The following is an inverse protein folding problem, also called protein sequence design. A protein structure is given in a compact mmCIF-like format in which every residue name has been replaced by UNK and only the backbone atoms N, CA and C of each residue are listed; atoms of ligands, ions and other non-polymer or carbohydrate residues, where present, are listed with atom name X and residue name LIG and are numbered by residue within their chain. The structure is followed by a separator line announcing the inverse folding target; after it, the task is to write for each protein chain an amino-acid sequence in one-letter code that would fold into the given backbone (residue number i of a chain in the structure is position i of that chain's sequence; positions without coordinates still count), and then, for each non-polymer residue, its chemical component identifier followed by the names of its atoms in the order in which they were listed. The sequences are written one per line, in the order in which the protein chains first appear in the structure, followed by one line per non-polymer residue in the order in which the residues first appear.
data_IF_328798966696
#
_entry.id   IF_328798966696
#
_cell.length_a   1.000
_cell.length_b   1.000
_cell.length_c   1.000
_cell.angle_alpha   90.00
_cell.angle_beta   90.00
_cell.angle_gamma   90.00
#
_symmetry.space_group_name_H-M   'P 1'
#
loop_
_entity.id
_entity.type
_entity.pdbx_description
1 polymer ?
#
# COMPACT_ATOMS: atom_id res chain seq x y z
N UNK A 1 -19.06 4.00 -3.89
CA UNK A 1 -17.98 4.83 -3.65
C UNK A 1 -16.81 5.27 -3.63
N UNK A 2 -16.06 4.91 -5.40
CA UNK A 2 -15.04 4.89 -5.60
C UNK A 2 -13.79 5.58 -4.61
N UNK A 3 -13.20 4.89 -4.04
CA UNK A 3 -12.36 4.62 -3.31
C UNK A 3 -11.01 5.74 -3.78
N UNK A 4 -10.89 6.88 -4.03
CA UNK A 4 -9.95 7.71 -4.22
C UNK A 4 -8.36 7.22 -3.88
N UNK A 5 -7.97 6.91 -4.95
CA UNK A 5 -6.09 6.35 -5.07
C UNK A 5 -5.33 7.15 -4.12
N UNK A 6 -4.31 6.85 -3.59
CA UNK A 6 -4.07 7.96 -3.01
C UNK A 6 -2.65 8.97 -4.04
N UNK A 7 -2.67 10.07 -3.32
CA UNK A 7 -1.91 10.74 -4.09
C UNK A 7 0.14 10.93 -3.50
N UNK A 8 0.53 10.88 -4.06
CA UNK A 8 2.03 10.82 -3.62
C UNK A 8 2.86 11.92 -4.50
N UNK A 9 3.25 12.92 -3.84
CA UNK A 9 3.71 14.08 -4.14
C UNK A 9 5.61 13.16 -4.52
N UNK A 10 6.01 13.38 -5.43
CA UNK A 10 7.62 12.91 -5.72
C UNK A 10 7.92 14.36 -5.85
N UNK A 11 9.36 14.75 -5.18
CA UNK A 11 9.97 15.98 -5.44
C UNK A 11 11.43 15.54 -5.62
N UNK A 12 12.44 15.77 -6.49
CA UNK A 12 13.27 15.24 -7.07
C UNK A 12 13.99 16.14 -8.61
N UNK A 13 15.07 16.80 -8.11
CA UNK A 13 16.20 17.54 -8.78
C UNK A 13 16.92 17.09 -10.20
N UNK A 14 16.55 15.62 -9.86
CA UNK A 14 17.30 14.83 -11.16
C UNK A 14 15.88 14.41 -12.26
N UNK A 15 16.05 14.93 -13.08
CA UNK A 15 14.58 14.38 -13.60
C UNK A 15 14.50 13.02 -14.16
N UNK A 16 16.09 11.93 -14.01
CA UNK A 16 15.38 10.89 -14.36
C UNK A 16 15.10 10.03 -13.75
N UNK A 17 15.75 10.27 -12.11
CA UNK A 17 15.71 9.87 -10.77
C UNK A 17 13.71 9.76 -10.91
N UNK A 18 13.21 11.22 -10.93
CA UNK A 18 11.94 11.60 -10.74
C UNK A 18 10.93 10.87 -11.47
N UNK A 19 11.33 10.67 -12.64
CA UNK A 19 10.60 9.86 -13.35
C UNK A 19 10.84 8.11 -13.24
N UNK A 20 11.86 7.65 -13.10
CA UNK A 20 12.22 6.54 -12.14
C UNK A 20 10.91 6.74 -10.86
N UNK A 21 11.20 7.24 -10.25
CA UNK A 21 10.22 7.21 -8.87
C UNK A 21 8.79 7.30 -9.09
N UNK A 22 8.62 7.99 -9.70
CA UNK A 22 7.08 8.36 -10.02
C UNK A 22 6.48 7.40 -10.79
N UNK A 23 7.07 6.59 -11.88
CA UNK A 23 6.80 5.02 -12.73
C UNK A 23 6.88 3.88 -11.34
N UNK A 24 7.34 3.60 -10.98
CA UNK A 24 7.29 2.78 -10.01
C UNK A 24 6.36 2.99 -8.60
N UNK A 25 5.88 4.47 -8.63
CA UNK A 25 4.92 4.55 -7.48
C UNK A 25 3.65 4.56 -8.44
N UNK A 26 3.39 5.05 -9.36
CA UNK A 26 2.45 4.77 -10.17
C UNK A 26 1.38 3.34 -10.62
N UNK A 27 2.81 2.60 -10.73
CA UNK A 27 2.70 0.71 -10.90
C UNK A 27 1.94 0.35 -10.30
N UNK A 28 2.09 0.96 -8.51
CA UNK A 28 1.61 0.22 -7.60
C UNK A 28 0.42 0.80 -7.49
N UNK A 29 -0.07 1.86 -8.32
CA UNK A 29 -1.44 2.04 -8.35
C UNK A 29 -1.91 3.69 -7.92
N UNK A 30 -0.48 4.29 -7.25
CA UNK A 30 -1.09 5.99 -6.64
C UNK A 30 -1.07 7.08 -7.89
N UNK A 31 -1.71 7.74 -7.26
CA UNK A 31 -1.44 9.01 -8.26
C UNK A 31 -0.17 10.21 -7.82
N UNK A 32 0.33 10.01 -8.54
CA UNK A 32 1.95 10.55 -8.26
C UNK A 32 1.91 12.18 -9.16
N UNK A 33 1.94 13.14 -8.45
CA UNK A 33 2.33 14.42 -8.67
C UNK A 33 4.00 14.30 -8.71
N UNK A 34 4.59 15.36 -9.45
CA UNK A 34 5.84 15.86 -9.61
C UNK A 34 6.53 17.81 -9.34
N UNK A 35 7.40 17.14 -8.49
CA UNK A 35 7.93 18.69 -8.65
C UNK A 35 9.58 18.12 -8.30
N UNK A 36 10.15 19.53 -9.11
CA UNK A 36 11.37 19.65 -9.38
C UNK A 36 12.43 20.15 -8.37
N UNK A 37 12.18 20.49 -7.68
CA UNK A 37 12.68 21.57 -6.46
C UNK A 37 11.44 21.99 -5.36
N UNK A 38 12.18 22.58 -4.40
CA UNK A 38 11.26 22.67 -2.90
C UNK A 38 10.32 23.53 -3.04
N UNK A 39 10.21 24.56 -4.45
CA UNK A 39 10.05 25.43 -4.30
C UNK A 39 8.31 24.89 -5.66
N UNK A 40 8.88 24.45 -5.81
CA UNK A 40 7.46 23.72 -6.94
C UNK A 40 6.68 22.89 -6.13
N UNK A 41 7.39 21.96 -5.35
CA UNK A 41 6.92 21.01 -4.41
C UNK A 41 5.68 22.06 -3.56
N UNK A 42 5.90 23.09 -3.08
CA UNK A 42 5.10 23.56 -2.54
C UNK A 42 3.70 24.23 -2.79
N UNK A 43 3.98 24.88 -4.03
CA UNK A 43 3.34 25.14 -5.31
C UNK A 43 2.00 23.88 -4.92
N UNK A 44 2.55 22.56 -5.88
CA UNK A 44 1.91 21.70 -5.74
C UNK A 44 1.26 21.18 -4.53
N UNK A 45 1.66 21.53 -3.35
CA UNK A 45 1.29 21.01 -2.33
C UNK A 45 -0.72 22.08 -2.06
N UNK A 46 0.25 23.26 -2.16
CA UNK A 46 -0.85 24.43 -2.46
C UNK A 46 -2.72 24.47 -3.34
N UNK A 47 -2.24 23.51 -4.51
CA UNK A 47 -3.23 23.27 -5.19
C UNK A 47 -3.60 22.20 -4.94
N UNK A 48 -3.13 20.68 -4.19
CA UNK A 48 -3.34 19.51 -4.23
C UNK A 48 -2.58 18.68 -3.30
N UNK A 49 -3.22 19.01 -2.20
CA UNK A 49 -2.74 18.28 -0.64
C UNK A 49 -2.57 16.78 -1.02
N UNK A 50 -0.89 15.92 -1.08
CA UNK A 50 -0.77 15.01 -1.17
C UNK A 50 -1.13 14.11 0.28
N UNK A 51 -1.05 12.70 0.57
CA UNK A 51 -1.17 11.59 1.06
C UNK A 51 -0.34 11.61 1.55
N UNK A 52 0.89 11.54 0.99
CA UNK A 52 2.54 11.48 1.25
C UNK A 52 3.75 12.12 0.44
N UNK A 53 4.17 12.79 1.03
CA UNK A 53 5.39 13.27 0.23
C UNK A 53 6.76 12.31 0.58
N UNK A 54 7.28 12.28 -1.05
CA UNK A 54 9.04 11.41 -0.92
C UNK A 54 9.98 12.54 -1.60
N UNK A 55 10.75 12.80 -1.14
CA UNK A 55 11.36 14.06 -1.26
C UNK A 55 13.21 13.48 -1.10
N UNK A 56 13.81 14.11 -2.37
CA UNK A 56 15.12 14.48 -1.94
C UNK A 56 15.88 15.41 -0.40
N UNK A 57 16.91 14.99 -0.09
CA UNK A 57 17.77 15.92 0.57
C UNK A 57 17.99 17.33 0.39
N UNK A 58 18.89 16.58 -0.87
CA UNK A 58 19.68 17.77 -1.23
C UNK A 58 19.02 18.36 -2.74
N UNK A 59 18.37 19.43 -2.96
CA UNK A 59 18.31 20.07 -3.77
C UNK A 59 18.57 21.36 -3.89
N UNK A 60 18.35 21.99 -5.24
CA UNK A 60 19.15 22.90 -5.26
C UNK A 60 17.76 23.77 -4.50
N UNK A 61 18.15 25.98 -4.34
CA UNK A 61 17.80 26.49 -4.21
C UNK A 61 16.88 26.47 -2.64
N UNK A 62 15.85 25.43 -2.49
CA UNK A 62 15.18 25.55 -0.96
C UNK A 62 15.08 23.59 -1.34
N UNK A 63 15.79 23.25 -0.07
CA UNK A 63 16.40 22.12 0.54
C UNK A 63 15.08 21.18 0.88
N UNK A 64 15.19 19.76 0.35
CA UNK A 64 13.84 19.23 1.36
C UNK A 64 14.06 18.95 2.47
N UNK A 65 14.98 19.68 3.42
CA UNK A 65 15.07 19.57 4.91
C UNK A 65 14.75 20.67 5.86
N UNK A 66 14.40 21.73 4.59
CA UNK A 66 14.13 23.24 4.40
C UNK A 66 12.20 23.01 4.29
N UNK A 67 11.87 22.22 3.24
CA UNK A 67 10.72 22.01 2.73
C UNK A 67 9.96 21.53 3.96
N UNK A 68 10.37 20.09 4.29
CA UNK A 68 10.04 19.73 5.64
C UNK A 68 9.59 20.38 7.06
N UNK A 69 10.87 21.21 6.58
CA UNK A 69 10.50 22.38 8.71
C UNK A 69 9.55 22.80 8.27
N UNK A 70 9.49 23.94 6.99
CA UNK A 70 7.98 24.46 6.52
C UNK A 70 6.89 23.82 6.29
N UNK A 71 6.72 22.78 6.11
CA UNK A 71 4.98 21.88 6.67
C UNK A 71 4.82 21.96 7.44
N UNK A 72 6.07 21.06 8.06
CA UNK A 72 5.69 20.80 9.74
C UNK A 72 5.52 21.56 10.53
N UNK A 73 5.80 22.95 10.53
CA UNK A 73 5.53 24.49 11.45
C UNK A 73 4.48 24.59 10.46
N UNK A 74 3.48 24.54 9.94
CA UNK A 74 1.81 24.96 9.08
C UNK A 74 1.25 23.96 9.79
N UNK A 75 -0.14 24.33 10.29
CA UNK A 75 -1.05 23.69 10.86
C UNK A 75 -2.13 22.46 9.91
N UNK A 76 -2.11 23.44 8.25
CA UNK A 76 -2.74 22.61 7.51
C UNK A 76 -2.00 21.70 7.13
N UNK A 77 -0.26 21.58 6.88
CA UNK A 77 0.45 20.18 6.52
C UNK A 77 0.77 19.86 7.41
N UNK A 78 1.34 20.06 8.22
CA UNK A 78 1.84 19.39 9.55
C UNK A 78 1.39 18.09 9.32
N UNK A 79 0.74 17.33 9.62
CA UNK A 79 0.13 16.25 9.41
C UNK A 79 0.24 15.01 7.90
N UNK A 80 0.96 15.91 7.02
CA UNK A 80 1.13 15.22 5.64
C UNK A 80 2.60 14.35 5.81
N UNK A 81 2.84 13.64 5.80
CA UNK A 81 3.71 12.46 6.21
C UNK A 81 4.73 12.48 4.90
N UNK A 82 6.00 12.67 5.41
CA UNK A 82 7.26 12.96 4.55
C UNK A 82 8.23 11.93 4.46
N UNK A 83 8.78 11.38 3.59
CA UNK A 83 9.85 10.43 3.39
C UNK A 83 11.08 11.25 3.01
N UNK A 84 12.34 11.24 3.54
CA UNK A 84 13.48 12.13 3.25
C UNK A 84 14.02 11.10 2.68
N UNK A 85 14.57 11.20 1.18
CA UNK A 85 15.64 10.31 0.63
C UNK A 85 16.97 11.22 0.68
N UNK A 86 17.87 10.39 0.97
CA UNK A 86 19.44 11.16 1.34
C UNK A 86 20.71 9.70 0.89
N UNK A 87 21.70 10.79 0.18
CA UNK A 87 23.01 10.20 -0.32
C UNK A 87 24.02 9.89 1.28
N UNK A 88 23.13 10.74 2.85
CA UNK A 88 24.07 10.75 3.57
C UNK A 88 23.68 9.92 4.68
N UNK A 89 24.53 8.96 4.89
CA UNK A 89 24.35 7.44 5.51
C UNK A 89 25.10 7.44 7.44
N UNK A 90 25.25 8.56 7.56
CA UNK A 90 25.53 9.16 8.93
C UNK A 90 24.25 9.17 9.61
N UNK A 91 24.45 8.38 11.02
CA UNK A 91 23.92 8.66 12.09
C UNK A 91 22.98 9.82 12.45
N UNK A 92 24.28 10.84 12.46
CA UNK A 92 23.78 12.21 12.74
C UNK A 92 23.03 13.00 11.67
N UNK A 93 22.97 12.64 10.28
CA UNK A 93 21.74 13.36 9.50
C UNK A 93 20.86 12.90 9.33
N UNK A 94 20.72 11.05 10.10
CA UNK A 94 19.26 10.52 10.28
C UNK A 94 18.36 11.55 11.61
N UNK A 95 19.02 11.39 12.43
CA UNK A 95 18.65 12.06 13.41
C UNK A 95 18.19 13.29 13.43
N UNK A 96 19.04 14.06 12.37
CA UNK A 96 18.92 15.75 12.05
C UNK A 96 17.71 16.02 11.22
N UNK A 97 17.41 14.55 10.48
CA UNK A 97 16.21 14.51 9.62
C UNK A 97 15.00 14.76 10.27
N UNK A 98 14.82 13.11 11.42
CA UNK A 98 13.87 13.06 12.10
C UNK A 98 13.58 14.28 12.81
N UNK A 99 14.20 14.97 13.66
CA UNK A 99 14.21 15.89 14.42
C UNK A 99 13.38 17.28 13.81
N UNK A 100 13.60 17.71 12.75
CA UNK A 100 12.84 18.42 12.35
C UNK A 100 11.32 18.08 11.89
N UNK A 101 11.18 17.12 11.92
CA UNK A 101 9.78 16.50 11.70
C UNK A 101 9.68 15.67 10.61
N UNK A 102 10.69 15.24 9.68
CA UNK A 102 10.23 13.63 8.92
C UNK A 102 9.76 12.31 9.57
N UNK A 103 8.63 12.05 8.81
CA UNK A 103 8.38 10.98 9.14
C UNK A 103 8.77 9.70 8.88
N UNK A 104 9.74 9.52 8.04
CA UNK A 104 10.62 8.47 7.83
C UNK A 104 11.86 8.87 6.95
N UNK A 105 13.00 8.76 6.79
CA UNK A 105 14.57 8.49 5.92
C UNK A 105 15.29 7.21 5.73
N UNK A 106 15.62 7.28 4.40
CA UNK A 106 15.59 6.67 3.73
C UNK A 106 17.12 6.55 2.62
N UNK A 107 17.91 6.13 3.54
CA UNK A 107 19.36 6.10 2.35
C UNK A 107 19.48 5.79 0.69
N UNK A 108 20.00 6.09 -0.02
CA UNK A 108 20.41 6.45 -1.45
C UNK A 108 21.75 5.50 -0.93
N UNK A 109 21.94 4.31 -2.20
CA UNK A 109 20.98 3.44 -2.89
C UNK A 109 20.06 2.67 -2.15
N UNK A 110 18.76 3.19 -2.19
CA UNK A 110 17.65 2.06 -1.98
C UNK A 110 16.66 1.16 -2.69
N UNK A 111 16.30 0.17 -2.36
CA UNK A 111 15.12 -0.87 -3.35
C UNK A 111 14.72 -0.09 -3.48
N UNK A 112 13.28 -0.45 -4.93
CA UNK A 112 12.48 0.29 -4.74
C UNK A 112 11.06 -0.42 -3.77
N UNK A 113 11.58 -1.61 -3.73
CA UNK A 113 10.67 -2.36 -2.74
C UNK A 113 10.70 -1.61 -1.32
N UNK A 114 11.94 -1.40 -1.02
CA UNK A 114 11.96 -1.17 0.26
C UNK A 114 11.11 0.31 0.84
N UNK A 115 11.58 1.24 -0.69
CA UNK A 115 10.88 2.38 -0.67
C UNK A 115 9.19 2.53 -0.74
N UNK A 116 8.67 1.61 -1.11
CA UNK A 116 6.86 1.39 -1.38
C UNK A 116 6.37 0.87 -0.06
N UNK A 117 7.16 -0.23 0.70
CA UNK A 117 6.82 -0.39 1.75
C UNK A 117 6.88 0.73 2.95
N UNK A 118 7.63 1.49 2.89
CA UNK A 118 8.00 2.77 3.68
C UNK A 118 6.25 3.62 3.53
N UNK A 119 6.66 4.42 2.00
CA UNK A 119 5.21 4.43 1.67
C UNK A 119 4.08 4.32 2.04
N UNK A 120 3.74 3.06 2.15
CA UNK A 120 2.65 2.15 2.12
C UNK A 120 2.03 2.29 4.09
N UNK A 121 3.46 2.26 4.27
CA UNK A 121 3.06 2.23 5.80
C UNK A 121 3.03 3.84 6.44
N UNK A 122 3.55 5.08 6.23
CA UNK A 122 3.00 6.24 6.31
C UNK A 122 1.69 6.52 5.77
N UNK A 123 1.33 6.10 4.74
CA UNK A 123 -0.22 6.15 4.28
C UNK A 123 -0.80 6.02 5.45
N UNK A 124 -0.75 4.31 5.71
CA UNK A 124 -1.60 3.85 6.92
C UNK A 124 -1.33 4.67 8.21
N UNK A 125 -0.32 5.65 8.42
CA UNK A 125 -0.65 6.49 9.72
C UNK A 125 -1.83 7.52 9.48
N UNK A 126 -1.56 7.93 8.39
CA UNK A 126 -1.95 9.55 7.52
C UNK A 126 -3.96 9.20 7.50
N UNK A 127 -3.89 7.95 7.04
CA UNK A 127 -5.36 7.71 6.49
C UNK A 127 -6.08 6.89 6.84
N UNK A 128 -5.93 6.55 8.20
CA UNK A 128 -6.43 4.85 8.92
C UNK A 128 -7.79 4.13 8.54
N UNK A 129 -8.46 5.43 8.03
CA UNK A 129 -10.31 4.89 7.38
C UNK A 129 -9.92 4.69 5.86
N UNK A 130 -8.69 5.38 4.95
CA UNK A 130 -8.74 5.04 3.70
C UNK A 130 -7.80 4.08 3.16
N UNK A 131 -6.51 3.53 3.98
CA UNK A 131 -5.57 2.93 4.10
C UNK A 131 -5.93 1.44 5.24
N UNK A 132 -6.94 1.49 5.87
CA UNK A 132 -7.13 0.37 6.59
C UNK A 132 -7.22 -0.52 5.35
N UNK A 133 -6.06 -1.34 5.65
CA UNK A 133 -6.42 -2.88 4.50
C UNK A 133 -7.95 -3.36 4.73
N UNK A 134 -8.49 -2.99 4.50
CA UNK A 134 -9.98 -3.95 4.11
C UNK A 134 -10.56 -3.64 2.75
N UNK A 135 -10.38 -5.15 2.74
CA UNK A 135 -11.50 -5.11 1.26
C UNK A 135 -12.46 -5.47 1.82
N UNK A 136 -13.46 -4.86 1.22
CA UNK A 136 -14.83 -5.07 0.86
C UNK A 136 -16.04 -5.65 0.02
N UNK A 137 -16.57 -6.58 0.13
CA UNK A 137 -17.39 -7.13 -0.90
C UNK A 137 -18.43 -7.75 -0.80
N UNK A 138 -20.39 -7.05 -0.95
CA UNK A 138 -21.11 -7.06 -0.28
C UNK A 138 -21.29 -7.17 0.97
N UNK A 139 -21.94 -7.61 2.12
CA UNK A 139 -21.41 -7.88 3.92
C UNK A 139 -19.87 -8.51 4.18
N UNK A 140 -18.95 -8.81 3.31
CA UNK A 140 -17.87 -9.29 3.72
C UNK A 140 -16.69 -8.25 3.72
N UNK A 141 -16.07 -8.31 5.02
CA UNK A 141 -15.01 -7.49 5.18
C UNK A 141 -13.85 -7.88 5.71
N UNK A 142 -13.05 -7.85 4.79
CA UNK A 142 -11.41 -8.92 5.26
C UNK A 142 -10.36 -7.37 5.25
N UNK A 143 -9.84 -7.25 6.51
CA UNK A 143 -8.60 -6.50 7.14
C UNK A 143 -7.55 -7.24 7.14
N UNK A 144 -6.92 -6.95 6.52
CA UNK A 144 -5.49 -7.01 5.68
C UNK A 144 -4.37 -6.98 6.92
N UNK A 145 -4.28 -6.02 7.74
CA UNK A 145 -4.15 -5.92 8.58
C UNK A 145 -4.02 -6.98 10.25
N UNK A 146 -5.48 -6.94 10.69
CA UNK A 146 -5.16 -8.21 11.57
C UNK A 146 -5.61 -9.21 11.34
N UNK A 147 -5.76 -10.03 10.17
CA UNK A 147 -6.36 -10.80 9.54
C UNK A 147 -7.27 -11.51 9.96
N UNK A 148 -8.60 -10.48 10.33
CA UNK A 148 -9.77 -10.68 10.84
C UNK A 148 -10.45 -10.60 9.48
N UNK A 149 -11.32 -11.23 9.48
CA UNK A 149 -12.44 -11.68 8.93
C UNK A 149 -13.77 -11.10 9.74
N UNK A 150 -14.67 -10.49 8.34
CA UNK A 150 -16.39 -10.08 8.93
C UNK A 150 -17.18 -10.07 8.27
N UNK A 151 -18.40 -11.01 8.39
CA UNK A 151 -19.39 -10.43 8.05
C UNK A 151 -20.50 -10.31 8.49
N UNK A 152 -21.20 -8.83 8.24
CA UNK A 152 -21.93 -7.72 8.99
C UNK A 152 -21.11 -7.49 10.10
N UNK A 153 -21.83 -8.28 11.41
CA UNK A 153 -20.85 -8.02 12.21
C UNK A 153 -20.55 -8.98 13.42
N UNK A 154 -20.65 -10.52 12.22
CA UNK A 154 -19.86 -11.82 12.46
C UNK A 154 -18.94 -11.71 12.46
N UNK A 155 -18.12 -12.01 13.30
CA UNK A 155 -16.43 -12.87 12.95
C UNK A 155 -16.36 -13.85 12.44
N UNK A 156 -15.59 -14.17 11.15
CA UNK A 156 -15.46 -15.66 10.48
C UNK A 156 -14.11 -16.04 10.89
N UNK A 157 -14.07 -16.99 11.25
CA UNK A 157 -12.82 -17.73 12.04
C UNK A 157 -11.75 -18.36 10.70
N UNK A 158 -11.14 -17.69 9.92
CA UNK A 158 -10.01 -18.52 9.10
C UNK A 158 -8.90 -18.86 9.11
N UNK A 159 -8.35 -19.75 8.34
CA UNK A 159 -7.07 -20.34 8.44
C UNK A 159 -6.01 -19.26 7.53
N UNK A 160 -4.78 -19.29 7.33
CA UNK A 160 -4.36 -18.60 7.07
C UNK A 160 -4.13 -18.41 5.91
N UNK A 161 -4.37 -19.90 4.91
CA UNK A 161 -4.72 -20.34 3.43
C UNK A 161 -5.90 -19.71 3.37
N UNK A 162 -6.87 -19.74 3.87
CA UNK A 162 -8.44 -19.56 3.60
C UNK A 162 -8.68 -18.13 3.54
N UNK A 163 -7.84 -17.38 4.16
CA UNK A 163 -7.68 -16.55 4.69
C UNK A 163 -7.12 -15.47 3.09
N UNK A 164 -5.65 -16.20 2.80
CA UNK A 164 -5.29 -15.79 1.48
C UNK A 164 -6.32 -15.81 -0.09
N UNK A 165 -6.87 -17.27 0.23
CA UNK A 165 -7.65 -17.61 -0.93
C UNK A 165 -8.99 -16.48 -0.88
N UNK A 166 -9.61 -16.13 0.13
CA UNK A 166 -10.92 -14.97 0.19
C UNK A 166 -10.16 -14.01 -0.55
N UNK A 167 -9.16 -13.37 0.42
CA UNK A 167 -8.50 -12.25 -0.32
C UNK A 167 -8.28 -12.10 -1.77
N UNK A 168 -7.53 -13.39 -2.50
CA UNK A 168 -7.37 -13.33 -3.74
C UNK A 168 -8.78 -12.87 -4.69
N UNK A 169 -10.09 -13.79 -4.30
CA UNK A 169 -11.21 -13.72 -5.36
C UNK A 169 -11.88 -12.41 -4.32
N UNK A 170 -11.64 -11.70 -3.23
CA UNK A 170 -12.07 -10.28 -3.04
C UNK A 170 -11.36 -9.17 -3.67
N UNK A 171 -9.94 -9.20 -4.38
CA UNK A 171 -9.37 -8.41 -5.26
C UNK A 171 -9.97 -8.61 -6.54
N UNK A 172 -10.53 -9.82 -6.95
CA UNK A 172 -10.90 -9.42 -7.99
C UNK A 172 -12.39 -10.19 -8.33
N UNK A 173 -13.32 -9.65 -7.87
CA UNK A 173 -14.68 -10.05 -7.72
C UNK A 173 -15.39 -10.60 -9.13
N UNK A 174 -15.70 -11.65 -9.78
CA UNK A 174 -16.17 -12.40 -11.31
C UNK A 174 -15.14 -12.79 -11.64
N UNK A 175 -13.49 -12.60 -11.58
CA UNK A 175 -12.70 -13.78 -12.24
C UNK A 175 -12.71 -14.85 -11.87
N UNK A 176 -12.72 -16.08 -12.86
CA UNK A 176 -12.62 -17.27 -12.80
C UNK A 176 -11.10 -17.71 -12.51
N UNK A 177 -10.80 -18.52 -11.45
CA UNK A 177 -8.89 -18.67 -11.21
C UNK A 177 -8.90 -20.29 -11.22
N UNK A 178 -8.06 -20.43 -11.98
CA UNK A 178 -7.79 -22.12 -12.31
C UNK A 178 -7.31 -23.16 -10.78
N UNK A 179 -7.10 -24.01 -10.81
CA UNK A 179 -6.66 -24.81 -9.44
C UNK A 179 -4.65 -24.19 -9.41
N UNK A 180 -4.31 -24.15 -10.72
CA UNK A 180 -3.10 -24.40 -10.76
C UNK A 180 -2.70 -22.65 -10.74
N UNK A 181 -3.43 -21.43 -11.03
CA UNK A 181 -3.37 -19.98 -10.66
C UNK A 181 -3.37 -20.12 -9.32
N UNK A 182 -4.40 -20.38 -8.48
CA UNK A 182 -4.50 -20.15 -7.36
C UNK A 182 -3.38 -21.25 -6.28
N UNK A 183 -2.78 -22.14 -6.77
CA UNK A 183 -1.72 -22.92 -6.13
C UNK A 183 -0.81 -21.94 -6.22
N UNK A 184 -0.08 -21.36 -7.60
CA UNK A 184 0.85 -20.92 -8.00
C UNK A 184 1.12 -19.47 -6.73
N UNK A 185 -0.38 -18.70 -7.01
CA UNK A 185 -0.24 -17.63 -5.95
C UNK A 185 -0.24 -17.62 -4.43
N UNK A 186 -0.97 -18.67 -4.28
CA UNK A 186 -0.58 -18.97 -2.66
C UNK A 186 -0.31 -19.66 -1.59
N UNK A 187 0.73 -20.68 -2.74
CA UNK A 187 1.77 -21.75 -2.01
C UNK A 187 3.16 -21.22 -2.76
N UNK A 188 3.22 -20.54 -3.80
CA UNK A 188 4.16 -20.78 -4.49
C UNK A 188 4.59 -21.47 -5.62
N UNK A 189 5.85 -21.09 -6.54
CA UNK A 189 6.29 -22.12 -7.74
C UNK A 189 6.79 -23.44 -7.12
N UNK A 190 7.67 -23.37 -6.19
CA UNK A 190 9.17 -24.08 -5.57
C UNK A 190 8.33 -25.20 -4.41
N UNK A 191 6.85 -25.11 -4.57
CA UNK A 191 6.38 -26.33 -3.29
C UNK A 191 5.42 -27.32 -4.07
N UNK A 192 6.20 -28.27 -4.42
CA UNK A 192 5.40 -29.96 -4.73
C UNK A 192 3.76 -29.86 -3.58
N UNK A 193 3.01 -29.52 -4.30
CA UNK A 193 1.67 -29.48 -3.72
C UNK A 193 0.75 -29.72 -4.87
N UNK A 194 -0.20 -30.74 -4.32
CA UNK A 194 -1.00 -31.38 -5.52
C UNK A 194 -2.18 -30.29 -5.82
N UNK A 195 -2.59 -29.95 -6.80
CA UNK A 195 -3.90 -29.19 -7.03
C UNK A 195 -5.06 -29.45 -6.14
N UNK A 196 -5.16 -30.90 -5.93
CA UNK A 196 -6.24 -31.13 -4.83
C UNK A 196 -6.38 -30.50 -3.45
N UNK A 197 -5.27 -30.06 -3.02
CA UNK A 197 -5.00 -29.29 -1.72
C UNK A 197 -5.68 -27.81 -1.78
N UNK A 198 -5.77 -27.33 -3.42
CA UNK A 198 -6.58 -26.37 -3.04
C UNK A 198 -8.37 -26.48 -2.99
N UNK A 199 -8.81 -27.32 -3.76
CA UNK A 199 -10.31 -28.23 -3.38
C UNK A 199 -10.48 -28.19 -1.71
N UNK A 200 -9.58 -28.60 -0.88
CA UNK A 200 -9.53 -28.70 0.44
C UNK A 200 -9.80 -27.42 0.91
N UNK A 201 -8.90 -26.51 0.72
CA UNK A 201 -8.77 -25.42 1.37
C UNK A 201 -10.21 -24.34 1.11
N UNK A 202 -10.58 -24.69 -0.47
CA UNK A 202 -12.22 -24.05 -0.58
C UNK A 202 -13.38 -24.63 -0.45
N UNK A 203 -13.14 -26.40 0.74
CA UNK A 203 -14.71 -26.30 1.17
C UNK A 203 -14.20 -26.06 2.37
N UNK A 204 -12.88 -25.87 3.24
CA UNK A 204 -12.87 -25.07 4.54
C UNK A 204 -13.62 -23.80 4.36
N UNK A 205 -13.07 -22.72 3.27
CA UNK A 205 -13.44 -21.81 3.27
C UNK A 205 -15.05 -21.47 3.05
N UNK A 206 -15.67 -21.96 1.97
CA UNK A 206 -17.08 -22.42 1.67
C UNK A 206 -17.97 -22.50 3.09
N UNK A 207 -17.29 -23.45 3.93
CA UNK A 207 -18.09 -23.62 5.60
C UNK A 207 -18.28 -22.63 6.39
N UNK A 208 -16.89 -22.14 6.67
CA UNK A 208 -16.77 -20.67 7.28
C UNK A 208 -18.06 -19.78 6.39
N UNK A 209 -17.95 -19.20 5.32
CA UNK A 209 -18.63 -18.21 4.87
C UNK A 209 -20.27 -18.86 4.85
N UNK A 210 -20.62 -20.00 5.07
CA UNK A 210 -21.84 -20.34 5.25
C UNK A 210 -22.21 -20.70 6.48
N UNK A 211 -21.30 -20.62 7.49
CA UNK A 211 -21.42 -20.43 9.39
C UNK A 211 -22.55 -19.40 9.13
N UNK A 212 -23.52 -19.78 10.33
CA UNK A 212 -24.00 -18.59 10.85
C UNK A 212 -25.17 -18.45 9.63
N UNK A 213 -25.93 -18.91 8.87
CA UNK A 213 -26.78 -18.38 7.55
C UNK A 213 -26.40 -17.58 6.42
N UNK A 214 -25.11 -17.39 6.86
CA UNK A 214 -24.31 -16.57 5.11
C UNK A 214 -24.25 -17.73 3.83
N UNK A 215 -24.80 -16.50 3.11
CA UNK A 215 -24.67 -17.67 2.03
C UNK A 215 -23.09 -17.80 1.18
N UNK A 216 -23.18 -18.68 0.14
CA UNK A 216 -21.41 -19.69 0.08
C UNK A 216 -21.82 -18.20 -1.42
N UNK A 217 -20.54 -17.70 -1.44
CA UNK A 217 -20.41 -16.36 -2.52
C UNK A 217 -19.64 -16.65 -3.54
N UNK A 218 -18.66 -18.27 -3.09
CA UNK A 218 -17.86 -18.86 -4.36
C UNK A 218 -18.33 -20.46 -5.33
N UNK A 219 -18.19 -19.59 -6.55
CA UNK A 219 -19.38 -20.00 -7.48
C UNK A 219 -18.18 -21.40 -8.11
N UNK A 220 -18.39 -22.55 -8.19
CA UNK A 220 -17.31 -23.22 -9.51
C UNK A 220 -17.85 -23.30 -10.34
N UNK A 221 -16.99 -22.79 -11.53
CA UNK A 221 -17.08 -22.71 -13.24
C UNK A 221 -16.22 -24.03 -13.68
N UNK A 222 -17.40 -25.20 -14.13
CA UNK A 222 -16.32 -26.44 -14.82
C UNK A 222 -15.96 -26.48 -15.70
N UNK A 223 -15.14 -27.56 -15.71
CA UNK A 223 -13.84 -27.07 -16.72
C UNK A 223 -13.06 -26.45 -16.51
N UNK A 224 -13.04 -25.24 -15.80
CA UNK A 224 -12.00 -23.93 -15.91
C UNK A 224 -11.42 -23.94 -14.55
N UNK A 225 -12.19 -23.68 -13.56
CA UNK A 225 -11.91 -23.38 -11.91
C UNK A 225 -13.07 -23.93 -10.81
#
# INVERSE_FOLDING_TARGET
MFKEQPRVLVVEDEPAQLEVLAYNLESEGFLVSRARDGEEAILVIGEDVPDVIVMDWMMPHLSGIEVCRRLKSNPETRSIPVIILSARSEDVDKVRGLEIGADDYVVKPYSVVELMARVRTQLRRSRPSSFGRKIEFEDLILNLETYKVTRGEIDLKLGPTEFQLLKTFMEKPGRVWSREELLDRIWGRDLYVETRTVDVHIGRLRKALSSDGGTDTIRTVRGVG
#
